data_IF_206847842935
#
_entry.id   IF_206847842935
#
_cell.length_a   1.000
_cell.length_b   1.000
_cell.length_c   1.000
_cell.angle_alpha   90.00
_cell.angle_beta   90.00
_cell.angle_gamma   90.00
#
_symmetry.space_group_name_H-M   'P 1'
#
loop_
_entity.id
_entity.type
_entity.pdbx_description
1 polymer ?
#
# COMPACT_ATOMS: atom_id res chain seq x y z
N UNK A 1 6.41 -10.03 -9.76
CA UNK A 1 7.52 -8.76 -8.88
C UNK A 1 8.72 -9.03 -9.06
N UNK A 2 9.08 -8.32 -9.50
CA UNK A 2 11.15 -8.55 -9.79
C UNK A 2 11.62 -7.78 -8.32
N UNK A 3 12.75 -8.34 -8.40
CA UNK A 3 13.55 -7.41 -7.09
C UNK A 3 13.57 -6.02 -7.52
N UNK A 4 13.59 -5.56 -8.46
CA UNK A 4 13.66 -3.84 -8.22
C UNK A 4 12.29 -3.33 -7.78
N UNK A 5 11.32 -3.68 -7.99
CA UNK A 5 10.22 -3.92 -7.25
C UNK A 5 9.90 -3.50 -5.88
N UNK A 6 10.57 -4.38 -5.49
CA UNK A 6 10.67 -4.56 -3.37
C UNK A 6 11.39 -3.75 -3.15
N UNK A 7 12.55 -3.59 -3.92
CA UNK A 7 13.26 -2.55 -3.37
C UNK A 7 12.56 -1.10 -3.76
N UNK A 8 11.77 -0.42 -4.36
CA UNK A 8 11.24 0.46 -4.71
C UNK A 8 9.96 0.74 -3.80
N UNK A 9 9.75 -0.15 -3.34
CA UNK A 9 8.19 -0.05 -2.21
C UNK A 9 9.31 0.18 -0.89
N UNK A 10 10.20 -0.50 -0.65
CA UNK A 10 11.03 -0.24 0.48
C UNK A 10 11.30 1.34 0.84
N UNK A 11 11.58 2.27 -0.06
CA UNK A 11 11.68 3.55 -0.07
C UNK A 11 10.36 4.26 0.20
N UNK A 12 8.99 3.46 0.75
CA UNK A 12 7.94 4.36 0.90
C UNK A 12 7.61 3.52 2.22
N UNK A 13 6.32 4.24 2.87
CA UNK A 13 6.15 3.90 4.28
C UNK A 13 4.34 4.67 4.16
N UNK A 14 3.02 4.11 4.96
CA UNK A 14 2.29 4.83 5.11
C UNK A 14 3.26 6.20 5.82
N UNK A 15 1.56 7.18 5.60
CA UNK A 15 2.01 9.07 6.51
C UNK A 15 1.78 8.91 7.36
N UNK A 16 3.03 9.52 8.12
CA UNK A 16 2.91 9.60 9.84
C UNK A 16 1.71 10.18 10.17
N UNK A 17 1.43 9.58 10.73
CA UNK A 17 0.22 10.29 11.80
C UNK A 17 -1.26 9.79 11.20
N UNK A 18 -0.88 8.70 10.14
CA UNK A 18 -2.23 8.00 9.97
C UNK A 18 -2.66 6.41 10.53
N UNK A 19 -3.65 6.11 10.55
CA UNK A 19 -3.71 4.71 11.03
C UNK A 19 -5.09 4.59 9.98
N UNK A 20 -4.37 4.05 8.85
CA UNK A 20 -4.91 3.22 8.11
C UNK A 20 -5.53 1.85 8.23
N UNK A 21 -6.89 1.58 8.30
CA UNK A 21 -7.27 0.30 7.88
C UNK A 21 -7.89 -0.25 6.13
N UNK A 22 -8.02 -1.04 5.57
CA UNK A 22 -8.53 -1.21 4.59
C UNK A 22 -9.76 -2.24 5.47
N UNK A 23 -11.07 -1.68 4.52
CA UNK A 23 -12.07 -2.71 4.33
C UNK A 23 -12.02 -3.64 4.71
N UNK A 24 -13.31 -4.47 5.54
CA UNK A 24 -13.37 -5.36 5.76
C UNK A 24 -13.58 -6.52 4.61
N UNK A 25 -12.96 -7.36 4.47
CA UNK A 25 -13.00 -9.06 3.82
C UNK A 25 -14.48 -9.33 3.18
N UNK A 26 -15.80 -9.47 4.03
CA UNK A 26 -17.28 -9.45 4.11
C UNK A 26 -17.56 -8.96 3.03
N UNK A 27 -17.00 -7.88 2.34
CA UNK A 27 -18.07 -7.54 0.97
C UNK A 27 -16.86 -7.29 -0.05
N UNK A 28 -17.14 -8.01 -1.10
CA UNK A 28 -16.46 -7.89 -2.47
C UNK A 28 -15.83 -6.89 -3.03
N UNK A 29 -16.18 -5.86 -2.48
CA UNK A 29 -16.26 -4.31 -3.33
C UNK A 29 -15.37 -3.74 -2.17
N UNK A 30 -15.67 -4.06 -1.14
CA UNK A 30 -14.86 -2.89 -0.22
C UNK A 30 -13.21 -3.24 -0.02
N UNK A 31 -12.82 -4.52 -0.46
CA UNK A 31 -11.65 -4.76 -0.42
C UNK A 31 -10.17 -3.54 -0.50
N UNK A 32 -11.35 -2.66 -1.67
CA UNK A 32 -10.70 -1.30 -2.32
C UNK A 32 -10.68 -0.12 -1.68
N UNK A 33 -11.45 0.01 0.04
CA UNK A 33 -11.42 1.23 0.77
C UNK A 33 -10.21 0.81 1.68
N UNK A 34 -9.72 2.06 1.32
CA UNK A 34 -8.90 2.48 2.88
C UNK A 34 -9.44 3.21 3.17
N UNK A 35 -9.24 3.03 4.98
CA UNK A 35 -9.62 4.40 5.95
C UNK A 35 -8.73 4.65 6.57
N UNK A 36 -8.89 6.33 7.44
CA UNK A 36 -7.97 6.69 8.33
C UNK A 36 -8.61 7.05 9.27
N UNK A 37 -8.48 6.20 10.51
CA UNK A 37 -9.27 5.95 11.96
C UNK A 37 -8.80 7.34 12.53
N UNK A 38 -7.76 8.01 12.29
CA UNK A 38 -7.30 9.69 12.84
C UNK A 38 -8.21 10.71 11.96
N UNK A 39 -8.62 10.67 10.91
CA UNK A 39 -8.92 11.70 9.98
C UNK A 39 -10.61 11.90 9.89
N UNK A 40 -10.89 10.28 9.94
CA UNK A 40 -11.94 10.02 9.06
C UNK A 40 -11.96 10.00 7.48
N UNK A 41 -10.72 10.39 6.72
CA UNK A 41 -11.11 10.03 5.48
C UNK A 41 -11.05 8.57 5.16
N UNK A 42 -11.27 8.11 3.76
CA UNK A 42 -11.54 7.29 2.74
C UNK A 42 -10.91 7.71 1.23
N UNK A 43 -10.04 6.36 0.71
CA UNK A 43 -9.69 6.65 -0.56
C UNK A 43 -10.36 5.06 -1.06
N UNK A 44 -10.60 5.41 -2.27
CA UNK A 44 -11.02 4.31 -3.28
C UNK A 44 -9.68 3.60 -3.88
N UNK A 45 -9.07 2.61 -3.60
CA UNK A 45 -7.97 2.21 -4.32
C UNK A 45 -8.33 1.16 -5.59
N UNK A 46 -7.89 1.24 -6.73
CA UNK A 46 -7.48 0.30 -7.60
C UNK A 46 -7.11 -0.94 -7.24
N UNK A 47 -6.64 -2.08 -7.69
CA UNK A 47 -6.14 -3.19 -7.30
C UNK A 47 -5.04 -2.96 -6.94
N UNK A 48 -4.52 -2.31 -7.91
CA UNK A 48 -2.64 -2.13 -7.48
C UNK A 48 -2.32 -1.25 -6.41
N UNK A 49 -3.13 -0.25 -6.02
CA UNK A 49 -3.24 0.70 -4.91
C UNK A 49 -3.60 -0.14 -4.12
N UNK A 50 -4.70 -0.86 -3.47
CA UNK A 50 -4.93 -2.01 -2.14
C UNK A 50 -3.47 -2.79 -2.17
N UNK A 51 -2.97 -3.61 -3.54
CA UNK A 51 -1.57 -4.28 -3.13
C UNK A 51 -0.63 -3.49 -2.60
N UNK A 52 -0.33 -2.05 -2.94
CA UNK A 52 0.55 -1.16 -2.31
C UNK A 52 0.36 -0.78 -0.99
N UNK A 53 -0.53 -0.62 -0.40
CA UNK A 53 -1.10 -0.55 1.04
C UNK A 53 -1.24 -1.12 2.04
N UNK A 54 -1.90 -2.10 1.42
CA UNK A 54 -1.79 -3.65 2.13
C UNK A 54 -0.24 -4.32 2.70
N UNK A 55 0.14 -3.96 1.76
CA UNK A 55 2.07 -4.21 1.65
C UNK A 55 2.48 -3.35 2.54
N UNK A 56 2.55 -1.89 2.64
CA UNK A 56 3.07 -1.00 3.61
C UNK A 56 2.33 -1.11 4.96
N UNK A 57 1.36 -1.65 4.75
CA UNK A 57 0.83 -1.62 6.40
C UNK A 57 1.19 -2.86 7.11
N UNK A 58 1.37 -3.75 6.48
CA UNK A 58 2.08 -5.67 6.78
C UNK A 58 3.15 -5.13 7.21
N UNK A 59 4.38 -4.51 6.55
CA UNK A 59 5.43 -4.08 7.22
C UNK A 59 5.55 -2.98 8.61
N UNK A 60 4.84 -1.78 8.77
CA UNK A 60 4.98 -1.05 9.55
C UNK A 60 4.19 -1.66 10.81
N UNK A 61 4.02 -2.94 10.71
CA UNK A 61 3.03 -3.85 11.54
C UNK A 61 4.41 -5.08 12.02
N UNK A 62 5.22 -4.96 11.59
CA UNK A 62 6.17 -6.22 11.83
C UNK A 62 5.60 -7.36 11.66
N UNK A 63 4.61 -7.80 11.19
CA UNK A 63 3.72 -8.61 10.51
C UNK A 63 4.65 -10.03 9.37
N UNK A 64 4.73 -10.82 10.02
CA UNK A 64 5.58 -11.59 8.54
C UNK A 64 4.70 -11.77 7.71
N UNK A 65 5.27 -11.75 6.47
CA UNK A 65 4.64 -11.81 5.15
C UNK A 65 3.69 -13.05 5.19
N UNK A 66 2.20 -12.79 5.49
CA UNK A 66 1.69 -13.66 5.13
C UNK A 66 1.62 -13.93 3.65
N UNK A 67 1.77 -15.04 3.36
CA UNK A 67 1.41 -15.65 1.98
C UNK A 67 0.26 -14.64 1.56
N UNK A 68 0.45 -14.27 -0.11
CA UNK A 68 -0.57 -13.49 -0.72
C UNK A 68 -2.14 -14.10 -1.17
N UNK A 69 -2.28 -14.96 -0.46
CA UNK A 69 -3.62 -16.34 -0.46
C UNK A 69 -4.89 -15.79 -0.65
N UNK A 70 -5.07 -14.08 -0.04
CA UNK A 70 -6.42 -13.52 -0.15
C UNK A 70 -6.90 -12.89 -0.81
N UNK A 71 -5.96 -12.32 -1.81
CA UNK A 71 -6.48 -11.08 -2.78
C UNK A 71 -5.19 -10.91 -4.06
N UNK A 72 -4.40 -12.03 -4.21
CA UNK A 72 -4.09 -11.98 -5.45
C UNK A 72 -4.60 -13.13 -6.46
N UNK A 73 -5.74 -12.31 -7.06
CA UNK A 73 -7.08 -13.05 -8.09
C UNK A 73 -5.80 -13.71 -9.18
N UNK A 74 -5.78 -14.77 -9.50
CA UNK A 74 -5.26 -15.19 -10.53
C UNK A 74 -5.26 -15.04 -11.78
N UNK A 75 -4.55 -14.10 -12.59
CA UNK A 75 -4.90 -13.37 -13.50
C UNK A 75 -4.09 -12.51 -13.72
N UNK A 76 -3.65 -11.58 -12.90
CA UNK A 76 -3.75 -9.99 -12.73
C UNK A 76 -2.33 -10.34 -13.20
N UNK A 77 -1.93 -9.54 -13.99
CA UNK A 77 -0.32 -9.12 -14.65
C UNK A 77 0.39 -8.31 -13.89
N UNK A 78 1.63 -8.77 -13.66
CA UNK A 78 2.63 -8.18 -12.83
C UNK A 78 2.45 -6.72 -13.29
N UNK A 79 2.16 -5.50 -12.10
CA UNK A 79 2.02 -4.53 -12.75
C UNK A 79 4.07 -3.95 -13.29
N UNK A 80 3.87 -3.30 -14.47
CA UNK A 80 5.15 -2.66 -15.13
C UNK A 80 5.55 -1.72 -13.78
N UNK A 81 7.03 -1.52 -14.00
CA UNK A 81 7.31 -0.33 -13.07
C UNK A 81 6.79 0.99 -13.47
N UNK A 82 6.93 1.33 -14.30
CA UNK A 82 6.09 2.61 -14.54
C UNK A 82 4.83 2.39 -13.89
N UNK A 83 4.09 1.60 -14.01
CA UNK A 83 2.64 1.94 -13.39
C UNK A 83 2.66 1.59 -11.70
N UNK A 84 3.62 1.12 -11.79
CA UNK A 84 4.24 1.06 -10.06
C UNK A 84 4.31 2.20 -9.63
N UNK A 85 5.15 3.11 -10.43
CA UNK A 85 5.37 4.53 -9.81
C UNK A 85 4.38 5.54 -9.88
N UNK A 86 3.56 5.72 -10.88
CA UNK A 86 2.56 6.07 -11.06
C UNK A 86 1.43 5.83 -9.98
N UNK A 87 1.46 4.92 -9.46
CA UNK A 87 0.41 4.74 -8.33
C UNK A 87 0.99 5.14 -7.54
N UNK A 88 2.24 5.00 -6.91
CA UNK A 88 2.96 5.29 -5.71
C UNK A 88 3.08 6.86 -5.86
N UNK A 89 3.17 7.44 -6.95
CA UNK A 89 2.81 9.22 -7.27
C UNK A 89 1.60 9.50 -6.51
N UNK A 90 0.44 9.08 -7.24
CA UNK A 90 -1.27 9.24 -6.94
C UNK A 90 -1.45 9.15 -5.35
N UNK A 91 -0.33 8.44 -4.66
CA UNK A 91 -0.95 7.85 -3.27
C UNK A 91 0.01 8.70 -2.35
N UNK A 92 0.94 9.16 -2.80
CA UNK A 92 1.83 9.87 -2.61
C UNK A 92 1.13 11.79 -2.47
N UNK A 93 0.21 12.07 -3.40
CA UNK A 93 -0.43 13.40 -3.84
C UNK A 93 -1.64 13.05 -2.66
N UNK A 94 -2.52 12.12 -2.58
CA UNK A 94 -3.59 11.80 -1.94
C UNK A 94 -3.27 11.78 -0.44
N UNK A 95 -1.48 12.05 0.19
CA UNK A 95 -1.19 11.66 1.34
C UNK A 95 -1.63 10.37 2.19
N UNK A 96 -1.83 9.72 1.58
CA UNK A 96 -1.40 8.27 2.10
C UNK A 96 -0.35 7.64 2.28
N UNK A 97 0.61 7.65 1.24
CA UNK A 97 2.17 7.36 1.68
C UNK A 97 3.05 8.69 1.62
N UNK A 98 4.08 8.48 2.22
CA UNK A 98 5.07 8.92 2.28
C UNK A 98 6.33 8.66 1.84
N UNK A 99 7.59 9.11 1.62
CA UNK A 99 8.83 8.51 1.19
C UNK A 99 9.69 8.19 2.76
N UNK A 100 9.90 6.93 2.89
CA UNK A 100 11.02 6.37 4.27
C UNK A 100 11.79 7.49 4.29
N UNK A 101 11.83 8.55 5.20
CA UNK A 101 13.22 9.37 5.86
C UNK A 101 13.99 8.61 5.47
N UNK A 102 15.54 9.22 5.22
CA UNK A 102 16.75 8.57 5.44
C UNK A 102 17.09 8.61 6.74
N UNK A 103 17.53 7.65 7.66
CA UNK A 103 18.01 7.32 9.20
C UNK A 103 18.62 8.76 8.93
N UNK A 104 18.21 10.21 9.92
CA UNK A 104 18.86 11.29 10.42
C UNK A 104 20.64 11.00 10.71
N UNK A 105 21.37 11.55 10.31
CA UNK A 105 22.62 11.60 10.73
C UNK A 105 23.07 11.65 12.33
N UNK A 106 23.47 10.93 12.93
CA UNK A 106 23.54 11.20 14.30
C UNK A 106 24.69 12.13 14.95
#
# INVERSE_FOLDING_TARGET
MTDGDAALLAAWTIRAGRQLRLGPDWQESSDRLAFDDCSGDYWVLDALGQRIVSRLLRRQSGASPAPLGVNDAPGVPAPSGHELQAALAQLLEAGVIQPVAPPAPE
#
